data_IF_280853370462
#
_entry.id   IF_280853370462
#
_cell.length_a   1.000
_cell.length_b   1.000
_cell.length_c   1.000
_cell.angle_alpha   90.00
_cell.angle_beta   90.00
_cell.angle_gamma   90.00
#
_symmetry.space_group_name_H-M   'P 1'
#
loop_
_entity.id
_entity.type
_entity.pdbx_description
1 polymer ?
#
# COMPACT_ATOMS: atom_id res chain seq x y z
N UNK A 1 36.78 -1.01 -7.86
CA UNK A 1 36.75 -1.03 -8.51
C UNK A 1 36.15 -2.21 -9.22
N UNK A 2 34.78 -1.81 -9.36
CA UNK A 2 33.82 -0.82 -9.75
C UNK A 2 32.67 -0.32 -8.39
N UNK A 3 32.40 0.36 -7.49
CA UNK A 3 31.48 1.64 -7.07
C UNK A 3 30.73 0.47 -7.20
N UNK A 4 29.60 0.06 -5.50
CA UNK A 4 28.73 0.46 -4.99
C UNK A 4 27.72 1.55 -5.67
N UNK A 5 26.18 1.02 -6.57
CA UNK A 5 25.49 1.61 -6.41
C UNK A 5 24.29 1.14 -6.08
N UNK A 6 23.69 1.59 -4.79
CA UNK A 6 22.79 1.57 -3.81
C UNK A 6 21.59 2.22 -4.56
N UNK A 7 20.83 1.44 -5.52
CA UNK A 7 19.64 1.26 -6.15
C UNK A 7 18.86 0.18 -5.54
N UNK A 8 18.34 0.10 -4.34
CA UNK A 8 17.20 -1.06 -3.83
C UNK A 8 15.97 -0.75 -4.88
N UNK A 9 16.39 -1.88 -5.57
CA UNK A 9 14.97 -1.78 -6.93
C UNK A 9 13.83 -1.79 -5.71
N UNK A 10 13.34 -0.99 -6.15
CA UNK A 10 11.36 -0.87 -5.50
C UNK A 10 10.39 -2.21 -6.05
N UNK A 11 10.64 -2.87 -4.80
CA UNK A 11 10.19 -4.78 -5.08
C UNK A 11 8.30 -4.60 -4.77
N UNK A 12 7.79 -4.77 -6.16
CA UNK A 12 6.45 -5.35 -5.50
C UNK A 12 6.03 -6.32 -4.59
N UNK A 13 5.22 -6.53 -3.69
CA UNK A 13 4.77 -7.26 -2.92
C UNK A 13 3.10 -7.18 -3.17
N UNK A 14 3.08 -8.66 -3.15
CA UNK A 14 1.31 -8.91 -3.85
C UNK A 14 1.00 -9.79 -2.56
N UNK A 15 -0.14 -9.74 -1.86
CA UNK A 15 -1.09 -10.48 -1.28
C UNK A 15 -2.49 -10.63 -0.84
N UNK A 16 -2.70 -11.57 -0.49
CA UNK A 16 -4.17 -11.57 -0.09
C UNK A 16 -4.43 -10.83 0.97
N UNK A 17 -5.49 -10.48 0.84
CA UNK A 17 -6.14 -9.81 2.11
C UNK A 17 -5.77 -10.85 3.61
N UNK A 18 -5.82 -11.57 3.71
CA UNK A 18 -5.97 -12.97 5.00
C UNK A 18 -4.00 -12.57 5.49
N UNK A 19 -3.60 -12.41 4.26
CA UNK A 19 -1.61 -12.03 4.51
C UNK A 19 -0.92 -11.13 5.15
N UNK A 20 -2.04 -10.05 4.52
CA UNK A 20 -1.19 -8.53 5.16
C UNK A 20 -1.49 -8.74 6.63
N UNK A 21 -0.30 -8.18 7.23
CA UNK A 21 -0.27 -7.75 8.43
C UNK A 21 -1.09 -6.55 8.47
N UNK A 22 -0.92 -6.53 10.38
CA UNK A 22 -2.39 -5.57 10.57
C UNK A 22 -1.39 -3.91 9.99
N UNK A 23 -0.14 -3.86 10.01
CA UNK A 23 0.25 -2.35 9.80
C UNK A 23 0.47 -2.14 8.00
N UNK A 24 1.02 -3.58 6.96
CA UNK A 24 0.66 -3.39 5.62
C UNK A 24 -0.89 -2.89 5.20
N UNK A 25 -1.91 -3.68 6.33
CA UNK A 25 -3.33 -2.81 6.14
C UNK A 25 -3.69 -1.42 6.40
N UNK A 26 -2.86 -1.54 7.81
CA UNK A 26 -3.10 0.01 8.22
C UNK A 26 -2.34 1.31 7.13
N UNK A 27 -1.20 1.29 6.86
CA UNK A 27 -0.19 1.75 6.05
C UNK A 27 -1.36 2.11 4.80
N UNK A 28 -1.67 0.92 4.04
CA UNK A 28 -2.55 1.05 2.72
C UNK A 28 -3.96 1.66 2.93
N UNK A 29 -4.53 1.73 3.88
CA UNK A 29 -6.05 2.48 4.49
C UNK A 29 -5.55 4.07 4.79
N UNK A 30 -4.55 4.24 5.31
CA UNK A 30 -4.03 5.87 5.51
C UNK A 30 -4.13 6.85 3.90
N UNK A 31 -2.69 5.62 3.14
CA UNK A 31 -2.66 6.09 1.93
C UNK A 31 -4.05 6.15 0.91
N UNK A 32 -5.26 5.47 1.01
CA UNK A 32 -6.09 5.54 0.35
C UNK A 32 -6.60 7.05 1.10
N UNK A 33 -6.87 7.07 2.21
CA UNK A 33 -7.38 7.97 3.09
C UNK A 33 -6.61 9.47 2.69
N UNK A 34 -5.48 9.89 2.45
CA UNK A 34 -4.65 11.05 2.15
C UNK A 34 -5.46 11.77 0.45
N UNK A 35 -5.45 10.24 -0.35
CA UNK A 35 -6.00 10.46 -1.40
C UNK A 35 -7.44 10.80 -1.98
N UNK A 36 -8.32 9.83 -1.24
CA UNK A 36 -9.68 10.03 -1.70
C UNK A 36 -10.49 10.85 -0.76
N UNK A 37 -10.20 11.33 0.49
CA UNK A 37 -10.43 12.04 1.61
C UNK A 37 -9.78 13.45 1.40
N UNK A 38 -8.50 13.47 1.22
CA UNK A 38 -7.60 14.65 1.30
C UNK A 38 -7.45 15.02 0.11
N UNK A 39 -6.78 14.47 -0.92
CA UNK A 39 -7.04 15.54 -1.74
C UNK A 39 -8.24 15.38 -2.85
N UNK A 40 -8.94 14.52 -3.13
CA UNK A 40 -9.96 14.37 -3.78
C UNK A 40 -11.31 14.32 -3.70
N UNK A 41 -11.23 14.54 -2.31
CA UNK A 41 -12.46 15.10 -1.22
C UNK A 41 -13.52 14.20 -1.59
N UNK A 42 -13.78 13.05 -1.69
CA UNK A 42 -14.29 11.78 -1.79
C UNK A 42 -15.02 11.62 -0.19
N UNK A 43 -16.13 11.83 0.33
CA UNK A 43 -16.66 11.28 1.48
C UNK A 43 -17.63 10.47 2.20
N UNK A 44 -17.02 9.84 0.96
CA UNK A 44 -17.55 8.10 1.42
C UNK A 44 -17.36 6.84 1.96
N UNK A 45 -17.44 6.29 2.53
CA UNK A 45 -16.58 5.04 3.13
C UNK A 45 -15.87 4.24 2.13
N UNK A 46 -14.44 4.59 2.15
CA UNK A 46 -13.97 3.77 1.77
C UNK A 46 -13.79 1.78 1.72
N UNK A 47 -13.49 1.53 2.79
CA UNK A 47 -14.06 -0.07 3.54
C UNK A 47 -14.98 -0.22 2.96
N UNK A 48 -15.33 -1.11 1.89
CA UNK A 48 -16.90 -1.33 0.99
C UNK A 48 -17.12 -2.85 1.01
N UNK A 49 -16.16 -3.35 2.14
CA UNK A 49 -15.71 -4.72 2.10
C UNK A 49 -15.15 -5.74 0.85
N UNK A 50 -15.42 -4.96 -0.32
CA UNK A 50 -13.95 -5.50 -1.40
C UNK A 50 -12.96 -6.04 -1.22
N UNK A 51 -12.49 -5.46 -0.34
CA UNK A 51 -10.56 -5.57 0.48
C UNK A 51 -10.78 -7.24 0.74
N UNK A 52 -11.65 -7.69 1.36
CA UNK A 52 -11.60 -9.14 1.79
C UNK A 52 -11.02 -9.89 0.07
N UNK A 53 -11.61 -9.86 -0.71
CA UNK A 53 -11.85 -10.67 -2.16
C UNK A 53 -10.66 -9.73 -2.98
N UNK A 54 -9.96 -8.98 -2.58
CA UNK A 54 -9.10 -8.06 -3.58
C UNK A 54 -7.97 -9.07 -3.46
N UNK A 55 -6.96 -8.42 -4.62
CA UNK A 55 -5.57 -8.92 -4.64
C UNK A 55 -4.65 -7.38 -4.44
N UNK A 56 -3.91 -7.38 -3.24
CA UNK A 56 -3.29 -6.31 -2.63
C UNK A 56 -1.96 -6.10 -3.38
N UNK A 57 -1.59 -4.79 -4.30
CA UNK A 57 -0.03 -5.07 -4.72
C UNK A 57 0.20 -3.31 -4.22
N UNK A 58 1.53 -3.95 -3.96
CA UNK A 58 2.33 -2.58 -2.95
C UNK A 58 3.81 -2.42 -2.95
N UNK A 59 4.22 -1.35 -3.13
CA UNK A 59 5.60 -1.10 -2.57
C UNK A 59 5.75 -0.52 -1.36
N UNK A 60 7.40 -1.30 -0.52
CA UNK A 60 7.58 -0.42 0.69
C UNK A 60 8.40 0.43 0.50
N UNK A 61 8.52 1.07 0.66
CA UNK A 61 10.53 2.27 0.69
C UNK A 61 10.88 1.67 2.09
N UNK A 62 11.95 1.35 2.01
CA UNK A 62 12.55 0.76 3.42
C UNK A 62 13.77 2.23 3.23
N UNK A 63 13.34 2.68 4.81
CA UNK A 63 14.51 3.70 4.93
C UNK A 63 15.51 3.44 5.73
#
# INVERSE_FOLDING_TARGET
>A
MTDYVHTELLGFYVRSFDALTTRELYEMLRARADVFVGEQKILFPDTDGIDYNSLHVFSVVRM
#
